data_IF_684531507350
#
_entry.id   IF_684531507350
#
_cell.length_a   1.000
_cell.length_b   1.000
_cell.length_c   1.000
_cell.angle_alpha   90.00
_cell.angle_beta   90.00
_cell.angle_gamma   90.00
#
_symmetry.space_group_name_H-M   'P 1'
#
loop_
_entity.id
_entity.type
_entity.pdbx_description
1 polymer ?
#
# COMPACT_ATOMS: atom_id res chain seq x y z
N UNK A 1 -72.50 27.70 23.86
CA UNK A 1 -71.68 26.54 23.43
C UNK A 1 -70.00 26.66 22.30
N UNK A 2 -69.72 26.35 23.38
CA UNK A 2 -68.27 26.75 22.44
C UNK A 2 -67.85 25.23 21.88
N UNK A 3 -67.69 25.17 20.33
CA UNK A 3 -67.52 23.83 19.96
C UNK A 3 -65.76 24.45 19.60
N UNK A 4 -65.05 23.03 20.44
CA UNK A 4 -64.08 22.70 20.29
C UNK A 4 -64.08 22.14 18.83
N UNK A 5 -62.85 22.63 17.83
CA UNK A 5 -61.89 22.37 16.83
C UNK A 5 -60.75 21.38 17.31
N UNK A 6 -60.91 19.85 16.77
CA UNK A 6 -59.91 18.61 16.82
C UNK A 6 -58.77 19.26 16.18
N UNK A 7 -57.88 19.08 16.31
CA UNK A 7 -56.12 19.32 15.32
C UNK A 7 -56.24 17.73 15.53
N UNK A 8 -55.80 17.42 14.18
CA UNK A 8 -55.33 16.54 13.91
C UNK A 8 -53.86 16.77 13.45
N UNK A 9 -53.21 15.82 14.21
CA UNK A 9 -51.42 16.09 14.13
C UNK A 9 -51.40 15.05 12.47
N UNK A 10 -51.15 15.76 11.82
CA UNK A 10 -50.43 14.76 10.57
C UNK A 10 -48.89 14.45 10.86
N UNK A 11 -49.01 12.96 11.01
CA UNK A 11 -48.05 12.29 11.22
C UNK A 11 -46.98 11.74 10.01
N UNK A 12 -46.19 13.20 9.60
CA UNK A 12 -45.38 12.92 8.45
C UNK A 12 -44.32 11.51 8.80
N UNK A 13 -44.85 10.52 8.13
CA UNK A 13 -43.52 9.52 7.82
C UNK A 13 -42.90 10.02 7.08
N UNK A 14 -41.80 10.43 7.94
CA UNK A 14 -40.50 10.89 6.96
C UNK A 14 -39.75 9.24 6.74
N UNK A 15 -40.10 8.25 5.58
CA UNK A 15 -39.40 7.41 4.79
C UNK A 15 -37.92 7.96 4.32
N UNK A 16 -36.90 7.48 5.90
CA UNK A 16 -35.63 7.90 6.05
C UNK A 16 -35.20 6.36 4.37
N UNK A 17 -35.43 7.03 3.13
CA UNK A 17 -34.25 6.15 2.25
C UNK A 17 -32.78 6.16 3.00
N UNK A 18 -32.54 5.28 3.35
CA UNK A 18 -31.48 4.36 3.41
C UNK A 18 -30.21 4.26 2.59
N UNK A 19 -29.59 5.12 2.20
CA UNK A 19 -28.41 5.14 0.78
C UNK A 19 -28.34 3.98 0.18
N UNK A 20 -28.42 3.16 -0.36
CA UNK A 20 -28.38 1.95 -0.87
C UNK A 20 -26.43 2.30 -0.88
N UNK A 21 -25.71 1.14 -0.18
CA UNK A 21 -24.15 0.99 -0.52
C UNK A 21 -23.97 0.88 -1.96
N UNK A 22 -22.80 1.55 -2.34
CA UNK A 22 -22.45 1.91 -3.68
C UNK A 22 -21.61 0.16 -3.84
N UNK A 23 -21.86 -0.54 -4.47
CA UNK A 23 -21.38 -1.61 -4.69
C UNK A 23 -20.11 -1.67 -5.14
N UNK A 24 -19.18 -2.22 -5.08
CA UNK A 24 -17.94 -2.59 -5.74
C UNK A 24 -17.92 -2.26 -7.14
N UNK A 25 -16.86 -1.66 -7.43
CA UNK A 25 -16.76 -1.61 -8.85
C UNK A 25 -15.31 -1.82 -9.64
N UNK A 26 -15.04 -2.63 -10.36
CA UNK A 26 -13.84 -2.92 -11.27
C UNK A 26 -13.70 -2.08 -11.47
N UNK A 27 -12.64 -1.34 -11.84
CA UNK A 27 -12.45 -0.18 -12.91
C UNK A 27 -10.86 -0.70 -13.82
N UNK A 28 -10.36 -1.56 -13.32
CA UNK A 28 -9.44 -2.29 -14.43
C UNK A 28 -9.16 -3.44 -13.98
N UNK A 29 -8.51 -4.33 -15.00
CA UNK A 29 -8.52 -5.55 -14.67
C UNK A 29 -6.95 -5.93 -15.25
N UNK A 30 -5.97 -6.54 -14.34
CA UNK A 30 -4.05 -6.75 -14.84
C UNK A 30 -4.03 -8.39 -15.39
N UNK A 31 -3.09 -8.17 -15.80
CA UNK A 31 -2.58 -9.94 -16.09
C UNK A 31 -1.26 -10.29 -14.89
N UNK A 32 -0.95 -9.42 -14.49
CA UNK A 32 -0.43 -9.75 -13.13
C UNK A 32 -0.13 -8.81 -12.52
N UNK A 33 0.31 -9.03 -11.06
CA UNK A 33 0.56 -7.73 -9.61
C UNK A 33 1.36 -6.37 -9.95
N UNK A 34 0.33 -5.97 -9.51
CA UNK A 34 1.22 -4.45 -9.83
C UNK A 34 0.80 -3.66 -8.20
N UNK A 35 1.33 -2.16 -7.95
CA UNK A 35 1.17 -1.65 -6.84
C UNK A 35 0.29 -0.22 -7.42
N UNK A 36 -0.67 -0.19 -6.77
CA UNK A 36 -1.26 0.69 -6.80
C UNK A 36 -1.29 2.14 -5.64
N UNK A 37 -1.54 3.72 -6.37
CA UNK A 37 -1.48 4.53 -5.80
C UNK A 37 -2.53 5.12 -6.25
N UNK A 38 -3.38 6.13 -5.34
CA UNK A 38 -4.11 6.93 -5.49
C UNK A 38 -4.59 7.87 -5.05
N UNK A 39 -4.84 9.11 -5.75
CA UNK A 39 -5.10 10.65 -5.15
C UNK A 39 -5.46 11.27 -5.88
N UNK A 40 -5.81 12.72 -5.40
CA UNK A 40 -6.71 13.68 -6.72
C UNK A 40 -7.46 13.45 -7.68
N UNK A 41 -8.39 12.22 -7.74
CA UNK A 41 -9.40 11.23 -8.68
C UNK A 41 -8.60 10.79 -9.62
N UNK A 42 -7.58 10.12 -9.29
CA UNK A 42 -6.57 9.74 -10.26
C UNK A 42 -5.62 8.02 -9.13
N UNK A 43 -6.06 7.30 -10.14
CA UNK A 43 -5.62 5.50 -9.83
C UNK A 43 -4.31 5.85 -10.65
N UNK A 44 -3.34 5.15 -10.24
CA UNK A 44 -1.80 4.66 -11.25
C UNK A 44 -1.45 2.98 -10.77
N UNK A 45 -1.22 2.53 -11.72
CA UNK A 45 -0.92 1.00 -11.76
C UNK A 45 -0.24 0.67 -12.77
N UNK A 46 0.34 -0.48 -12.78
CA UNK A 46 1.46 -1.51 -14.38
C UNK A 46 0.08 -1.80 -15.32
N UNK A 47 0.12 -1.59 -16.01
CA UNK A 47 -0.41 -3.08 -17.13
C UNK A 47 0.55 -3.72 -17.79
N UNK A 48 0.59 -5.11 -17.33
CA UNK A 48 1.17 -5.98 -18.58
C UNK A 48 1.10 -6.23 -19.54
N UNK A 49 1.80 -5.63 -20.43
CA UNK A 49 1.53 -6.06 -22.30
C UNK A 49 2.37 -7.16 -22.43
N UNK A 50 1.86 -7.88 -22.99
CA UNK A 50 1.93 -9.46 -23.05
C UNK A 50 2.80 -9.70 -24.28
N UNK A 51 2.28 -8.92 -25.59
CA UNK A 51 2.70 -8.84 -26.90
C UNK A 51 4.07 -8.23 -26.87
N UNK A 52 4.42 -6.65 -26.37
CA UNK A 52 5.36 -6.28 -26.29
C UNK A 52 6.26 -7.31 -24.77
N UNK A 53 6.40 -8.04 -24.13
CA UNK A 53 6.48 -8.49 -23.41
C UNK A 53 7.04 -7.05 -21.56
N UNK A 54 5.96 -6.04 -21.86
CA UNK A 54 6.30 -4.87 -20.59
C UNK A 54 5.56 -4.33 -19.97
N UNK A 55 5.97 -3.34 -19.18
CA UNK A 55 4.87 -2.98 -18.11
C UNK A 55 4.37 -1.40 -19.04
N UNK A 56 3.27 -1.06 -19.61
CA UNK A 56 2.55 0.12 -19.02
C UNK A 56 2.07 1.04 -17.56
N UNK A 57 2.60 2.30 -17.91
CA UNK A 57 1.67 3.23 -16.49
C UNK A 57 0.61 3.42 -16.84
N UNK A 58 -0.56 2.66 -16.64
CA UNK A 58 -2.39 3.53 -16.48
C UNK A 58 -2.19 4.72 -15.18
N UNK A 59 -3.22 5.14 -15.93
CA UNK A 59 -3.96 6.42 -14.82
C UNK A 59 -5.35 5.88 -15.11
N UNK A 60 -6.08 5.85 -14.15
CA UNK A 60 -7.93 5.45 -14.36
C UNK A 60 -8.30 7.47 -13.75
N UNK A 61 -9.15 7.76 -14.62
CA UNK A 61 -9.44 9.36 -14.08
C UNK A 61 -10.85 9.50 -15.01
N UNK A 62 -11.74 9.98 -14.39
CA UNK A 62 -13.22 10.19 -15.11
C UNK A 62 -13.78 9.11 -15.50
N UNK A 63 -13.63 7.76 -14.81
CA UNK A 63 -14.29 6.59 -15.25
C UNK A 63 -13.59 5.93 -16.52
N UNK A 64 -12.42 6.43 -16.96
CA UNK A 64 -11.73 6.10 -17.91
C UNK A 64 -10.28 5.37 -17.73
N UNK A 65 -9.37 4.18 -17.79
CA UNK A 65 -8.34 3.91 -17.98
C UNK A 65 -7.89 4.05 -19.45
N UNK A 66 -6.42 5.29 -19.06
CA UNK A 66 -5.19 5.61 -20.50
C UNK A 66 -3.88 5.04 -19.52
N UNK A 67 -2.84 4.76 -20.78
CA UNK A 67 -1.79 4.54 -20.73
C UNK A 67 -1.47 6.09 -21.11
N UNK A 68 -0.13 6.31 -20.06
CA UNK A 68 0.88 7.45 -20.13
C UNK A 68 1.37 7.34 -20.99
N UNK A 69 1.65 8.76 -21.71
CA UNK A 69 2.94 8.45 -22.56
C UNK A 69 4.90 8.93 -21.91
N UNK A 70 4.72 7.78 -21.39
CA UNK A 70 5.89 7.29 -21.00
C UNK A 70 6.75 6.00 -21.37
N UNK A 71 8.08 6.20 -21.38
CA UNK A 71 8.55 5.05 -22.01
C UNK A 71 8.07 4.17 -20.89
N UNK A 72 7.82 2.63 -21.94
CA UNK A 72 7.65 0.79 -20.72
C UNK A 72 8.95 0.89 -20.08
N UNK A 73 8.51 -0.21 -19.36
CA UNK A 73 9.52 -0.97 -18.01
C UNK A 73 9.42 -2.04 -18.41
N UNK A 74 10.24 -2.67 -17.85
CA UNK A 74 10.57 -4.00 -17.68
C UNK A 74 9.82 -5.30 -16.58
N UNK A 75 9.87 -4.22 -15.82
CA UNK A 75 9.18 -4.36 -14.48
C UNK A 75 8.23 -3.56 -14.07
N UNK A 76 7.43 -3.64 -13.21
CA UNK A 76 6.14 -3.00 -12.56
C UNK A 76 6.54 -1.91 -12.28
N UNK A 77 5.94 -0.21 -12.57
CA UNK A 77 6.08 0.60 -12.15
C UNK A 77 5.68 0.86 -10.83
N UNK A 78 6.61 1.50 -9.97
CA UNK A 78 6.70 1.77 -8.22
C UNK A 78 5.89 3.06 -8.62
N UNK A 79 4.97 3.43 -8.39
CA UNK A 79 4.19 4.95 -8.97
C UNK A 79 3.81 5.53 -7.26
N UNK A 80 3.51 6.55 -7.46
CA UNK A 80 3.04 7.20 -6.38
C UNK A 80 2.22 8.49 -6.68
N UNK A 81 1.26 9.47 -6.37
CA UNK A 81 0.57 10.46 -6.75
C UNK A 81 -0.12 11.42 -5.63
N UNK A 82 0.60 12.67 -5.87
CA UNK A 82 0.33 13.78 -4.90
C UNK A 82 0.52 15.15 -5.35
N UNK A 83 -0.03 15.64 -4.31
CA UNK A 83 -0.73 16.83 -4.84
C UNK A 83 1.16 17.98 -4.88
N UNK A 84 0.91 18.81 -6.04
CA UNK A 84 2.02 20.19 -6.05
C UNK A 84 1.24 20.99 -4.73
N UNK A 85 2.40 22.14 -4.61
CA UNK A 85 2.26 23.35 -3.97
C UNK A 85 0.60 23.77 -4.33
N UNK A 86 0.47 24.17 -5.84
CA UNK A 86 -0.69 24.69 -6.20
C UNK A 86 -2.14 23.66 -5.97
N UNK A 87 -1.61 22.31 -5.32
CA UNK A 87 -2.52 21.72 -5.49
C UNK A 87 -3.10 20.38 -7.15
N UNK A 88 -2.40 20.89 -8.10
CA UNK A 88 -2.23 20.13 -8.89
C UNK A 88 -1.60 18.59 -8.73
N UNK A 89 -2.54 17.18 -9.37
CA UNK A 89 -1.60 16.14 -9.19
C UNK A 89 -0.58 16.30 -9.75
N UNK A 90 0.41 15.47 -9.52
CA UNK A 90 1.91 14.88 -9.90
C UNK A 90 2.77 13.68 -9.34
N UNK A 91 2.68 13.24 -10.77
CA UNK A 91 2.76 11.53 -10.64
C UNK A 91 4.54 11.47 -10.62
N UNK A 92 5.07 10.45 -9.58
CA UNK A 92 6.31 10.19 -9.41
C UNK A 92 6.15 8.30 -9.67
N UNK A 93 7.38 8.21 -10.22
CA UNK A 93 7.25 6.75 -10.35
C UNK A 93 8.85 6.03 -10.24
N UNK A 94 9.53 5.21 -9.89
CA UNK A 94 10.66 4.30 -10.77
C UNK A 94 10.18 3.52 -12.21
N UNK A 95 11.11 3.81 -12.79
CA UNK A 95 11.61 2.54 -14.16
C UNK A 95 12.35 1.88 -14.10
N UNK A 96 12.46 0.52 -14.08
CA UNK A 96 13.58 0.07 -13.99
C UNK A 96 13.91 -0.73 -15.44
N UNK A 97 15.06 -1.00 -15.87
CA UNK A 97 15.49 -1.78 -17.12
C UNK A 97 15.35 -3.45 -16.55
N UNK A 98 16.32 -4.40 -16.87
CA UNK A 98 16.12 -5.69 -16.63
C UNK A 98 17.52 -6.04 -15.61
N UNK A 99 18.33 -5.06 -15.97
CA UNK A 99 19.82 -4.94 -14.78
C UNK A 99 19.71 -4.75 -13.53
N UNK A 100 20.14 -5.18 -12.25
CA UNK A 100 20.34 -4.81 -11.08
C UNK A 100 20.74 -2.80 -11.11
N UNK A 101 20.67 -2.02 -10.44
CA UNK A 101 21.32 -1.32 -10.62
C UNK A 101 20.51 -0.07 -11.82
N UNK A 102 19.36 -0.55 -12.33
CA UNK A 102 18.94 0.22 -13.52
C UNK A 102 17.40 1.19 -13.15
N UNK A 103 17.20 1.21 -12.14
CA UNK A 103 15.98 1.78 -11.49
C UNK A 103 16.13 2.82 -11.53
N UNK A 104 15.52 4.30 -12.23
CA UNK A 104 15.74 5.23 -12.08
C UNK A 104 14.37 6.22 -11.63
N UNK A 105 14.47 7.02 -10.88
CA UNK A 105 12.96 8.18 -10.44
C UNK A 105 12.67 8.75 -11.50
N UNK A 106 11.49 9.04 -11.95
CA UNK A 106 10.93 9.97 -12.92
C UNK A 106 9.94 10.34 -12.32
N UNK A 107 9.25 11.78 -12.27
CA UNK A 107 7.88 12.23 -12.53
C UNK A 107 7.31 13.04 -13.47
N UNK A 108 5.93 12.92 -13.50
CA UNK A 108 4.90 13.20 -14.66
C UNK A 108 4.23 14.23 -14.46
N UNK A 109 3.96 15.19 -15.21
CA UNK A 109 3.20 16.00 -14.95
C UNK A 109 1.95 16.30 -15.78
N UNK A 110 0.46 15.80 -15.48
CA UNK A 110 -0.33 15.60 -16.26
C UNK A 110 -0.90 16.32 -17.10
N UNK A 111 -1.04 17.85 -16.48
CA UNK A 111 -1.17 18.85 -16.93
C UNK A 111 -0.30 19.50 -18.27
N UNK A 112 0.89 18.98 -18.42
CA UNK A 112 1.37 19.37 -19.27
C UNK A 112 1.76 18.45 -20.63
N UNK A 113 1.80 16.94 -20.26
CA UNK A 113 2.02 15.69 -20.50
C UNK A 113 3.62 15.40 -20.44
N UNK A 114 4.55 16.08 -19.86
CA UNK A 114 5.74 16.24 -19.67
C UNK A 114 6.12 15.23 -18.74
N UNK A 115 7.28 13.88 -18.91
CA UNK A 115 7.94 13.19 -18.10
C UNK A 115 9.65 14.22 -18.28
N UNK A 116 9.95 13.81 -16.49
CA UNK A 116 11.00 14.18 -16.65
C UNK A 116 12.01 13.22 -15.18
N UNK A 117 13.20 12.63 -15.48
CA UNK A 117 13.97 12.18 -15.04
C UNK A 117 14.24 12.71 -13.74
N UNK A 118 13.99 12.47 -12.53
CA UNK A 118 14.13 13.35 -11.38
C UNK A 118 15.96 13.12 -10.74
N UNK A 119 16.34 14.50 -10.33
CA UNK A 119 17.36 14.69 -9.91
C UNK A 119 17.46 13.85 -8.47
N UNK A 120 16.31 13.30 -7.97
CA UNK A 120 16.94 12.89 -6.55
C UNK A 120 17.97 10.96 -7.60
N UNK A 121 17.73 11.01 -8.36
CA UNK A 121 17.75 9.55 -9.35
C UNK A 121 19.33 9.33 -8.90
N UNK A 122 19.98 8.25 -8.62
CA UNK A 122 21.75 8.05 -8.62
C UNK A 122 21.99 6.91 -9.49
N UNK A 123 22.69 7.17 -11.03
CA UNK A 123 22.52 6.36 -11.89
C UNK A 123 23.67 4.87 -11.46
N UNK A 124 24.03 4.98 -10.31
CA UNK A 124 24.76 3.83 -9.63
C UNK A 124 23.91 3.08 -8.67
N UNK A 125 22.72 3.22 -8.43
CA UNK A 125 21.97 2.67 -7.45
C UNK A 125 20.62 2.60 -8.02
N UNK A 126 19.92 1.33 -7.29
CA UNK A 126 18.51 1.13 -7.75
C UNK A 126 17.69 2.14 -6.75
N UNK A 127 16.62 3.20 -7.22
CA UNK A 127 15.82 3.96 -6.63
C UNK A 127 14.33 3.29 -6.75
N UNK A 128 13.93 3.25 -5.68
CA UNK A 128 12.56 2.28 -5.76
C UNK A 128 11.62 3.38 -4.73
N UNK A 129 10.35 3.10 -4.97
CA UNK A 129 9.14 2.85 -4.04
C UNK A 129 9.20 4.46 -3.42
N UNK A 130 9.14 5.30 -4.94
CA UNK A 130 9.18 7.27 -4.60
C UNK A 130 7.48 7.17 -4.28
N UNK A 131 7.52 8.15 -3.04
CA UNK A 131 6.43 9.28 -2.87
C UNK A 131 6.30 10.37 -2.69
N UNK A 132 5.44 10.96 -3.23
CA UNK A 132 5.52 12.54 -3.13
C UNK A 132 4.57 13.16 -2.78
N UNK A 133 4.47 14.79 -1.70
CA UNK A 133 3.59 15.52 -1.52
C UNK A 133 4.42 16.67 -1.22
N UNK A 134 4.05 17.96 -2.44
CA UNK A 134 3.99 19.29 -1.99
C UNK A 134 5.64 19.72 -2.53
N UNK A 135 5.91 19.31 -3.18
CA UNK A 135 7.26 19.54 -3.78
C UNK A 135 8.36 18.43 -2.78
N UNK A 136 8.20 17.44 -2.35
CA UNK A 136 8.62 16.56 -1.12
C UNK A 136 8.50 15.01 -2.20
N UNK A 137 10.09 14.92 -2.32
CA UNK A 137 10.07 13.20 -3.12
C UNK A 137 10.90 12.53 -1.34
N UNK A 138 10.19 11.68 -1.13
CA UNK A 138 10.89 10.76 -0.36
C UNK A 138 11.14 9.11 -1.47
N UNK A 139 12.30 8.49 -1.25
CA UNK A 139 12.45 7.07 -2.22
C UNK A 139 13.34 6.09 -1.49
N UNK A 140 13.31 5.22 -1.36
CA UNK A 140 14.25 3.81 -1.15
C UNK A 140 15.33 4.24 -2.15
N UNK A 141 16.53 3.71 -1.50
CA UNK A 141 17.65 3.39 -2.27
C UNK A 141 18.21 1.95 -1.97
N UNK A 142 19.02 1.26 -2.84
CA UNK A 142 19.30 -0.03 -2.58
C UNK A 142 20.66 0.00 -3.03
N UNK A 143 21.80 -0.17 -1.70
CA UNK A 143 22.87 -0.45 -1.98
C UNK A 143 23.29 -1.71 -1.55
N UNK A 144 24.81 -2.09 -1.89
CA UNK A 144 25.04 -2.99 -1.54
C UNK A 144 25.23 -4.45 -2.46
N UNK A 145 24.88 -5.57 -2.27
CA UNK A 145 25.04 -6.61 -3.73
C UNK A 145 23.93 -6.73 -3.96
N UNK A 146 24.00 -7.56 -5.24
CA UNK A 146 22.03 -8.47 -4.72
C UNK A 146 22.07 -9.14 -4.27
N UNK A 147 23.11 -9.97 -3.33
CA UNK A 147 22.86 -11.43 -2.72
C UNK A 147 22.36 -10.75 -0.98
N UNK A 148 23.22 -9.53 -0.88
CA UNK A 148 22.96 -8.55 0.26
C UNK A 148 22.33 -7.19 0.20
N UNK A 149 21.83 -6.65 -0.45
CA UNK A 149 20.89 -5.49 -0.50
C UNK A 149 21.03 -4.76 0.77
N UNK A 150 21.23 -3.19 0.66
CA UNK A 150 20.86 -2.46 1.70
C UNK A 150 20.16 -1.21 1.57
N UNK A 151 18.82 -1.66 1.59
CA UNK A 151 17.80 -0.48 1.46
C UNK A 151 18.03 0.74 2.31
N UNK A 152 18.28 1.86 2.14
CA UNK A 152 17.86 3.11 2.75
C UNK A 152 17.11 4.25 2.15
N UNK A 153 16.37 4.66 3.37
CA UNK A 153 14.80 5.82 2.77
C UNK A 153 15.77 6.71 2.61
N UNK A 154 15.71 7.92 1.67
CA UNK A 154 15.82 9.48 1.10
C UNK A 154 14.91 10.20 1.32
N UNK A 155 14.89 11.53 1.53
CA UNK A 155 14.11 12.59 1.12
C UNK A 155 15.01 13.58 0.20
N UNK A 156 14.49 14.39 -1.04
CA UNK A 156 14.84 15.46 -1.25
C UNK A 156 13.18 16.40 -1.39
N UNK A 157 13.97 17.75 -1.75
CA UNK A 157 13.02 19.30 -1.76
C UNK A 157 13.49 18.71 -3.52
N UNK A 158 11.92 18.80 -4.34
CA UNK A 158 11.83 18.76 -5.62
C UNK A 158 11.95 20.15 -6.16
N UNK A 159 12.13 21.01 -5.21
CA UNK A 159 12.01 22.16 -5.94
C UNK A 159 13.55 23.13 -5.62
N UNK A 160 14.27 22.62 -5.02
CA UNK A 160 15.80 22.98 -4.87
C UNK A 160 17.21 21.56 -5.46
N UNK A 161 18.19 22.30 -5.26
CA UNK A 161 19.40 21.31 -5.68
C UNK A 161 20.31 20.98 -4.49
N UNK A 162 19.99 21.14 -3.80
CA UNK A 162 20.09 20.44 -2.02
C UNK A 162 20.27 18.87 -2.15
N UNK A 163 21.09 18.41 -1.90
CA UNK A 163 21.22 16.89 -2.01
C UNK A 163 20.03 16.16 -1.27
N UNK A 164 19.57 14.49 -1.80
CA UNK A 164 18.84 13.93 -1.01
C UNK A 164 19.16 13.79 0.17
N UNK A 165 18.26 13.81 1.69
CA UNK A 165 18.85 13.57 2.98
C UNK A 165 17.98 12.44 3.58
N UNK A 166 19.12 11.69 4.15
CA UNK A 166 19.11 10.15 4.41
C UNK A 166 17.95 10.31 6.05
N UNK A 167 17.03 9.51 5.58
CA UNK A 167 15.62 9.40 6.31
C UNK A 167 15.64 8.56 7.95
N UNK A 168 15.52 8.17 8.62
CA UNK A 168 15.25 7.20 9.77
C UNK A 168 14.39 5.82 8.75
N UNK A 169 15.30 5.14 8.95
CA UNK A 169 14.46 3.33 8.58
C UNK A 169 14.28 2.41 9.61
N UNK A 170 14.30 1.06 9.45
CA UNK A 170 14.38 -0.10 10.29
C UNK A 170 15.84 0.54 11.22
N UNK A 171 15.73 0.13 12.11
CA UNK A 171 16.59 0.12 13.22
C UNK A 171 17.90 -1.15 13.03
N UNK A 172 19.33 -0.58 12.73
CA UNK A 172 20.15 -1.48 12.34
C UNK A 172 20.27 -2.96 12.87
N UNK A 173 20.22 -2.48 14.49
CA UNK A 173 20.26 -3.69 15.50
C UNK A 173 19.10 -3.05 16.53
N UNK A 174 18.33 -4.07 16.77
CA UNK A 174 17.48 -4.50 18.01
C UNK A 174 17.75 -5.14 18.62
N UNK A 175 17.01 -5.12 19.50
CA UNK A 175 17.41 -5.68 21.01
C UNK A 175 16.29 -6.03 21.77
N UNK A 176 15.88 -7.42 21.99
CA UNK A 176 14.53 -8.15 22.23
C UNK A 176 14.81 -8.90 23.46
N UNK A 177 14.52 -8.84 24.49
CA UNK A 177 15.33 -9.49 26.13
C UNK A 177 16.37 -10.02 26.10
N UNK A 178 17.71 -8.83 25.74
CA UNK A 178 19.06 -9.20 25.65
C UNK A 178 19.41 -9.92 24.39
N UNK A 179 18.87 -10.53 23.38
CA UNK A 179 18.73 -11.17 22.09
C UNK A 179 18.79 -9.76 21.04
N UNK A 180 19.96 -9.58 20.72
CA UNK A 180 20.32 -7.85 19.44
C UNK A 180 20.51 -8.83 18.03
N UNK A 181 19.69 -8.84 16.99
CA UNK A 181 19.13 -9.18 15.68
C UNK A 181 19.59 -7.49 14.93
N UNK A 182 20.09 -8.09 13.85
CA UNK A 182 20.40 -7.27 12.53
C UNK A 182 19.14 -7.45 11.49
N UNK A 183 18.03 -7.15 11.35
CA UNK A 183 17.08 -7.36 10.81
C UNK A 183 17.46 -6.84 9.47
N UNK A 184 17.45 -7.84 8.14
CA UNK A 184 17.29 -7.04 6.78
C UNK A 184 16.11 -6.83 6.27
N UNK A 185 16.15 -5.44 6.49
CA UNK A 185 15.02 -4.69 6.03
C UNK A 185 14.77 -4.81 4.73
N UNK A 186 13.70 -4.92 3.48
CA UNK A 186 13.41 -4.80 1.89
C UNK A 186 11.91 -3.84 2.58
N UNK A 187 12.25 -2.38 2.14
CA UNK A 187 10.81 -2.10 1.96
C UNK A 187 10.13 -2.37 0.79
N UNK A 188 9.18 -2.45 0.96
CA UNK A 188 7.38 -2.68 -0.41
C UNK A 188 6.85 -1.45 -0.53
N UNK A 189 7.03 -0.29 -0.06
CA UNK A 189 6.08 0.96 -0.01
C UNK A 189 6.27 2.22 0.95
N UNK A 190 5.99 2.92 0.01
CA UNK A 190 6.52 4.08 1.12
C UNK A 190 5.14 5.02 1.13
N UNK A 191 4.71 5.81 1.70
CA UNK A 191 3.64 6.75 1.80
C UNK A 191 4.06 7.80 2.32
N UNK A 192 4.13 9.58 1.47
CA UNK A 192 4.45 10.75 2.51
C UNK A 192 3.19 11.12 2.57
N UNK A 193 2.86 11.82 3.58
CA UNK A 193 1.45 13.05 3.86
C UNK A 193 1.91 14.07 4.87
N UNK A 194 1.66 14.88 4.09
CA UNK A 194 1.38 16.38 4.72
C UNK A 194 3.48 16.66 4.99
N UNK A 195 3.90 17.27 5.28
CA UNK A 195 5.09 17.65 5.71
C UNK A 195 6.31 16.87 6.42
N UNK A 196 5.13 16.19 7.22
CA UNK A 196 6.15 15.67 8.55
C UNK A 196 6.08 13.97 8.55
N UNK A 197 5.01 13.38 7.81
CA UNK A 197 4.20 12.04 8.12
C UNK A 197 4.49 11.48 6.79
N UNK A 198 5.78 10.09 7.12
CA UNK A 198 6.14 9.26 5.81
C UNK A 198 5.67 7.67 6.75
N UNK A 199 4.72 6.92 6.01
CA UNK A 199 4.37 5.42 6.30
C UNK A 199 5.65 4.78 5.62
N UNK A 200 5.94 3.62 6.49
CA UNK A 200 6.94 2.70 5.90
C UNK A 200 6.54 1.14 5.69
N UNK A 201 5.98 0.91 4.81
CA UNK A 201 6.20 -0.70 4.76
C UNK A 201 7.54 -1.79 3.96
N UNK A 202 8.09 -2.61 5.24
CA UNK A 202 8.86 -3.38 5.53
C UNK A 202 8.81 -4.68 5.38
N UNK A 203 9.24 -5.80 4.50
CA UNK A 203 9.72 -6.88 4.83
C UNK A 203 10.81 -6.68 5.71
N UNK A 204 10.70 -7.87 7.14
CA UNK A 204 11.72 -7.81 7.88
C UNK A 204 12.01 -9.40 8.00
N UNK A 205 13.72 -9.92 7.81
CA UNK A 205 13.76 -11.13 8.14
C UNK A 205 14.38 -11.00 9.15
N UNK A 206 13.94 -11.90 10.61
CA UNK A 206 14.71 -11.74 11.88
C UNK A 206 15.02 -13.10 11.99
N UNK A 207 16.62 -13.55 12.54
CA UNK A 207 16.64 -14.32 13.34
C UNK A 207 15.50 -14.89 14.52
N UNK A 208 14.77 -16.06 14.66
CA UNK A 208 14.20 -16.07 15.63
C UNK A 208 14.64 -17.34 16.39
N UNK A 209 14.36 -17.78 17.91
CA UNK A 209 15.01 -18.45 18.49
C UNK A 209 13.97 -19.44 19.13
N UNK A 210 13.89 -20.48 18.38
CA UNK A 210 12.78 -21.30 18.92
C UNK A 210 13.65 -22.17 19.90
N UNK A 211 12.96 -22.72 21.37
CA UNK A 211 13.22 -23.56 22.29
C UNK A 211 11.95 -24.49 22.95
N UNK A 212 12.35 -25.76 22.23
CA UNK A 212 11.55 -26.87 22.54
C UNK A 212 12.37 -27.05 24.55
N UNK A 213 11.13 -27.52 25.12
CA UNK A 213 11.68 -27.92 26.35
C UNK A 213 12.65 -29.26 26.41
N UNK A 214 13.37 -29.23 27.32
CA UNK A 214 14.40 -30.49 26.78
C UNK A 214 15.26 -30.66 25.47
N UNK A 215 14.86 -29.92 24.70
CA UNK A 215 16.46 -29.20 23.40
C UNK A 215 17.29 -27.98 23.50
N UNK A 216 18.17 -27.92 22.73
CA UNK A 216 19.15 -27.13 22.31
C UNK A 216 18.28 -26.22 21.80
N UNK A 217 18.50 -24.96 21.68
CA UNK A 217 17.58 -23.62 21.08
C UNK A 217 18.05 -23.40 19.59
N UNK A 218 17.02 -23.51 18.76
CA UNK A 218 17.50 -23.59 17.02
C UNK A 218 17.17 -22.11 16.84
N UNK A 219 17.98 -21.94 15.72
CA UNK A 219 18.13 -20.18 15.32
C UNK A 219 17.58 -20.66 13.89
N UNK A 220 16.07 -20.38 13.84
CA UNK A 220 15.65 -20.12 12.49
C UNK A 220 15.12 -19.15 12.08
N UNK A 221 15.17 -18.42 10.65
CA UNK A 221 14.85 -16.99 10.21
C UNK A 221 13.10 -17.04 10.33
N UNK A 222 12.78 -16.16 10.73
CA UNK A 222 11.31 -15.73 10.38
C UNK A 222 11.41 -14.63 9.25
N UNK A 223 10.35 -14.81 8.48
CA UNK A 223 10.26 -13.48 7.81
C UNK A 223 9.23 -12.50 8.50
N UNK A 224 9.08 -11.77 8.55
CA UNK A 224 7.71 -10.40 9.09
C UNK A 224 7.29 -9.22 8.16
N UNK A 225 6.25 -8.99 7.94
CA UNK A 225 6.17 -7.38 7.76
C UNK A 225 6.09 -6.66 8.85
N UNK A 226 6.16 -4.87 8.64
CA UNK A 226 6.25 -4.49 9.83
C UNK A 226 5.50 -3.07 9.00
N UNK A 227 4.77 -2.39 9.59
CA UNK A 227 3.97 -1.09 9.08
C UNK A 227 4.89 -0.32 10.43
N UNK A 228 5.30 0.94 9.68
CA UNK A 228 6.32 2.17 10.32
C UNK A 228 5.43 3.41 9.94
N UNK A 229 5.88 4.28 11.07
CA UNK A 229 5.09 5.65 11.11
C UNK A 229 6.80 6.63 11.39
N UNK A 230 6.95 7.40 10.44
CA UNK A 230 8.11 7.90 10.40
C UNK A 230 7.26 9.61 10.88
N UNK A 231 7.66 9.94 11.82
CA UNK A 231 7.50 11.87 12.52
C UNK A 231 8.98 12.29 12.25
N UNK A 232 9.06 13.07 10.48
CA UNK A 232 10.34 13.48 10.73
C UNK A 232 10.54 14.98 11.07
N UNK A 233 9.61 15.82 11.77
CA UNK A 233 9.96 16.76 12.98
C UNK A 233 10.48 16.00 14.04
N UNK A 234 10.17 14.80 14.28
CA UNK A 234 10.53 14.35 15.53
C UNK A 234 11.77 13.61 15.32
N UNK A 235 11.85 13.06 13.76
CA UNK A 235 13.25 12.74 13.24
C UNK A 235 13.11 10.74 13.99
N UNK A 236 12.24 10.28 14.52
CA UNK A 236 11.67 9.26 15.32
C UNK A 236 11.02 8.33 14.22
N UNK A 237 11.39 6.97 13.36
CA UNK A 237 10.84 6.20 12.90
C UNK A 237 10.25 4.99 14.04
N UNK A 238 8.82 4.90 14.27
CA UNK A 238 8.10 4.01 15.57
C UNK A 238 7.45 2.89 14.44
N UNK A 239 7.57 1.73 15.27
CA UNK A 239 6.57 0.69 14.32
C UNK A 239 5.33 0.59 15.00
N UNK A 240 4.33 0.65 13.67
CA UNK A 240 2.88 0.33 14.45
C UNK A 240 2.49 -0.90 14.78
N UNK A 241 2.41 -1.58 13.96
CA UNK A 241 2.27 -3.02 13.86
C UNK A 241 3.47 -3.66 13.45
N UNK A 242 3.47 -5.21 13.59
CA UNK A 242 4.34 -5.82 12.80
C UNK A 242 3.72 -7.55 12.55
N UNK A 243 2.96 -7.91 11.65
CA UNK A 243 3.12 -9.46 11.48
C UNK A 243 4.39 -10.71 10.55
N UNK A 244 4.17 -11.58 11.66
CA UNK A 244 5.25 -12.51 11.30
C UNK A 244 4.78 -13.36 9.85
N UNK A 245 5.09 -13.78 9.43
CA UNK A 245 5.00 -14.61 7.96
C UNK A 245 5.61 -15.95 8.17
N UNK A 246 4.59 -16.92 8.81
CA UNK A 246 4.65 -17.95 8.92
C UNK A 246 3.49 -18.78 8.30
N UNK A 247 3.24 -20.49 8.55
CA UNK A 247 2.44 -21.28 8.18
C UNK A 247 0.81 -21.03 8.37
N UNK A 248 0.39 -19.97 9.19
CA UNK A 248 -0.41 -19.38 9.81
C UNK A 248 -0.51 -17.28 9.90
N UNK A 249 0.65 -17.56 9.26
CA UNK A 249 1.22 -15.65 9.29
C UNK A 249 0.20 -14.86 8.38
N UNK A 250 0.53 -13.53 8.74
CA UNK A 250 0.03 -12.90 7.78
C UNK A 250 0.89 -11.64 7.19
N UNK A 251 0.28 -11.03 6.24
CA UNK A 251 1.52 -10.00 5.53
C UNK A 251 0.67 -9.09 5.62
N UNK A 252 1.35 -7.82 5.49
CA UNK A 252 0.84 -6.55 5.62
C UNK A 252 1.26 -6.47 3.76
N UNK A 253 0.35 -5.78 3.18
CA UNK A 253 0.44 -5.13 1.86
C UNK A 253 -0.41 -4.15 1.72
N UNK A 254 0.09 -3.24 1.18
CA UNK A 254 0.02 -1.35 0.52
C UNK A 254 -0.04 -0.82 1.83
N UNK A 255 0.02 0.42 1.30
CA UNK A 255 -0.09 1.78 2.78
C UNK A 255 -0.66 3.10 2.19
N UNK A 256 -1.32 3.36 2.17
CA UNK A 256 -1.87 4.69 1.63
C UNK A 256 -2.32 5.55 3.22
N UNK A 257 -2.56 6.92 2.57
CA UNK A 257 -2.88 7.98 3.75
C UNK A 257 -4.15 8.61 2.83
N UNK A 258 -5.44 8.42 3.35
CA UNK A 258 -6.71 8.79 2.81
C UNK A 258 -7.34 9.37 4.00
N UNK A 259 -8.66 9.73 4.23
CA UNK A 259 -9.67 10.40 4.88
C UNK A 259 -8.95 10.31 6.21
N UNK A 260 -8.10 11.08 6.45
CA UNK A 260 -7.78 11.76 7.54
C UNK A 260 -7.12 10.70 9.01
N UNK A 261 -6.22 9.40 7.80
CA UNK A 261 -5.93 8.22 8.25
C UNK A 261 -5.32 7.29 7.73
N UNK A 262 -4.43 6.70 8.06
CA UNK A 262 -3.46 5.67 7.33
C UNK A 262 -4.02 4.21 7.16
N UNK A 263 -4.30 4.09 6.10
CA UNK A 263 -5.06 2.17 5.96
C UNK A 263 -3.50 1.75 5.34
N UNK A 264 -3.67 0.38 5.67
CA UNK A 264 -3.21 -0.96 5.70
C UNK A 264 -3.64 -2.34 5.65
N UNK A 265 -3.54 -2.91 4.47
CA UNK A 265 -4.15 -4.42 4.84
C UNK A 265 -3.90 -5.22 4.95
N UNK A 266 -4.25 -6.70 5.59
CA UNK A 266 -3.79 -7.93 6.33
C UNK A 266 -4.34 -8.49 5.27
N UNK A 267 -3.45 -9.78 4.58
CA UNK A 267 -3.80 -10.59 3.81
C UNK A 267 -3.12 -11.68 4.56
N UNK A 268 -4.06 -12.69 4.65
CA UNK A 268 -3.76 -14.55 4.67
C UNK A 268 -3.31 -14.96 3.38
N UNK A 269 -1.59 -15.58 3.74
CA UNK A 269 -0.72 -16.14 2.98
C UNK A 269 -0.58 -17.53 3.35
N UNK A 270 -1.64 -18.38 2.89
CA UNK A 270 -1.91 -19.57 3.66
C UNK A 270 -3.17 -20.22 3.90
N UNK A 271 -3.14 -21.31 4.79
CA UNK A 271 -3.90 -21.68 5.66
C UNK A 271 -5.14 -20.69 6.43
N UNK A 272 -5.71 -20.35 5.64
CA UNK A 272 -6.81 -19.65 6.57
C UNK A 272 -7.46 -19.93 8.37
N UNK A 273 -7.17 -21.01 8.62
CA UNK A 273 -7.23 -21.62 10.30
C UNK A 273 -6.16 -21.04 10.95
N UNK A 274 -5.13 -20.71 10.24
CA UNK A 274 -3.74 -19.44 11.03
C UNK A 274 -4.24 -18.50 11.77
N UNK A 275 -5.01 -17.76 10.95
CA UNK A 275 -5.43 -16.08 10.60
C UNK A 275 -6.12 -15.66 12.24
N UNK A 276 -6.39 -16.90 13.11
CA UNK A 276 -6.53 -16.41 14.45
C UNK A 276 -6.73 -14.93 14.93
N UNK A 277 -5.94 -14.25 14.80
CA UNK A 277 -5.16 -13.15 15.91
C UNK A 277 -5.91 -11.71 15.70
N UNK A 278 -5.79 -11.64 14.17
CA UNK A 278 -6.56 -10.30 13.32
C UNK A 278 -6.90 -11.04 11.98
N UNK A 279 -8.42 -10.22 11.68
CA UNK A 279 -9.17 -11.06 10.67
C UNK A 279 -8.48 -10.20 9.07
N UNK A 280 -8.51 -10.61 8.04
CA UNK A 280 -7.93 -10.53 6.85
C UNK A 280 -8.78 -9.44 6.64
N UNK A 281 -8.66 -8.13 5.53
CA UNK A 281 -8.87 -7.09 5.35
C UNK A 281 -8.13 -5.56 5.33
N UNK A 282 -9.05 -4.94 5.16
CA UNK A 282 -8.26 -3.44 5.90
C UNK A 282 -8.94 -2.49 6.54
N UNK A 283 -7.59 -2.29 7.41
CA UNK A 283 -7.34 -1.63 9.03
C UNK A 283 -7.01 -0.27 8.51
N UNK A 284 -7.53 0.81 9.49
CA UNK A 284 -7.59 2.08 9.33
C UNK A 284 -6.73 1.99 10.77
N UNK A 285 -5.88 3.30 10.70
CA UNK A 285 -4.62 3.90 12.20
C UNK A 285 -5.42 4.83 11.99
N UNK A 286 -6.03 5.53 12.41
CA UNK A 286 -6.53 6.52 13.08
C UNK A 286 -5.53 7.75 14.18
N UNK A 287 -4.95 8.65 14.01
CA UNK A 287 -4.21 9.71 14.68
C UNK A 287 -4.93 10.22 15.67
N UNK A 288 -4.88 10.11 16.75
CA UNK A 288 -5.04 11.14 17.28
C UNK A 288 -4.12 12.04 18.30
N UNK A 289 -4.58 13.14 19.11
CA UNK A 289 -3.41 14.47 18.82
C UNK A 289 -2.88 13.69 20.11
N UNK A 290 -3.49 12.69 21.58
CA UNK A 290 -2.95 12.55 22.02
C UNK A 290 -1.81 11.30 21.66
N UNK A 291 -2.02 10.41 20.80
CA UNK A 291 -0.98 9.40 20.27
C UNK A 291 -1.35 8.26 20.39
N UNK A 292 -2.66 7.89 21.15
CA UNK A 292 -3.61 6.91 21.17
C UNK A 292 -4.05 6.73 20.01
N UNK A 293 -3.50 5.76 19.10
CA UNK A 293 -4.05 5.17 17.88
C UNK A 293 -4.50 3.99 18.33
N UNK A 294 -5.89 3.87 17.61
CA UNK A 294 -6.31 2.58 17.16
C UNK A 294 -6.40 2.17 16.03
N UNK A 295 -6.01 0.90 15.83
CA UNK A 295 -6.92 0.18 14.40
C UNK A 295 -8.40 -0.07 14.86
N UNK A 296 -8.86 0.20 13.76
CA UNK A 296 -10.23 -0.11 13.25
C UNK A 296 -10.17 -0.60 12.40
N UNK A 297 -10.89 -1.84 12.28
CA UNK A 297 -11.00 -3.25 11.15
C UNK A 297 -12.48 -2.26 10.72
N UNK A 298 -12.17 -2.36 9.10
CA UNK A 298 -13.12 -1.32 8.63
C UNK A 298 -14.15 -2.01 7.72
N UNK A 299 -13.18 -3.24 6.88
CA UNK A 299 -13.88 -3.73 5.83
C UNK A 299 -13.19 -5.56 6.11
N UNK A 300 -14.91 -5.96 6.37
CA UNK A 300 -14.80 -7.75 6.12
C UNK A 300 -14.15 -7.94 4.68
N UNK A 301 -12.51 -7.96 4.50
CA UNK A 301 -12.84 -8.73 3.04
C UNK A 301 -13.59 -9.94 3.49
N UNK A 302 -14.44 -10.49 2.45
CA UNK A 302 -14.00 -11.80 1.85
C UNK A 302 -12.81 -12.53 2.11
N UNK A 303 -12.37 -13.74 2.39
CA UNK A 303 -11.16 -13.97 2.80
C UNK A 303 -10.53 -13.65 1.88
N UNK A 304 -10.20 -13.67 0.38
CA UNK A 304 -9.72 -13.09 -0.74
C UNK A 304 -8.43 -12.49 -0.16
N UNK A 305 -7.14 -12.66 -0.59
CA UNK A 305 -6.20 -11.97 -0.59
C UNK A 305 -6.44 -10.50 -1.21
N UNK A 306 -5.68 -8.90 -0.26
CA UNK A 306 -5.39 -8.11 -1.35
C UNK A 306 -3.74 -8.06 -0.81
N UNK A 307 -3.55 -8.00 -2.35
CA UNK A 307 -2.26 -7.72 -2.91
C UNK A 307 -1.46 -6.39 -3.24
N UNK A 308 -2.23 -4.96 -3.30
CA UNK A 308 -2.09 -3.78 -3.00
C UNK A 308 -3.47 -3.10 -2.88
N UNK A 309 -2.76 -1.50 -1.98
CA UNK A 309 -3.79 -0.75 -1.26
C UNK A 309 -3.78 0.67 -1.71
N UNK A 310 -4.52 1.38 -2.34
CA UNK A 310 -4.52 2.48 -2.54
C UNK A 310 -5.42 3.49 -1.77
N UNK A 311 -5.34 4.64 -1.76
CA UNK A 311 -6.60 5.14 -1.18
C UNK A 311 -6.59 7.02 -1.40
N UNK A 312 -7.56 7.60 -1.50
CA UNK A 312 -7.88 9.20 -2.10
C UNK A 312 -8.67 9.39 -0.81
N UNK A 313 -9.38 10.42 -1.09
CA UNK A 313 -9.66 11.18 -0.52
C UNK A 313 -11.18 10.79 0.35
N UNK A 314 -11.86 9.97 -0.79
CA UNK A 314 -13.25 9.37 -1.08
C UNK A 314 -13.41 8.06 -1.12
N UNK A 315 -12.43 7.31 -1.42
CA UNK A 315 -12.22 5.92 -2.01
C UNK A 315 -11.50 5.29 -1.41
N UNK A 316 -11.25 3.72 -1.03
CA UNK A 316 -10.44 2.95 -1.34
C UNK A 316 -10.33 1.82 -2.85
N UNK A 317 -8.80 1.40 -3.03
CA UNK A 317 -8.91 1.01 -4.54
C UNK A 317 -7.62 -0.48 -3.90
N UNK A 318 -8.39 -1.58 -3.93
CA UNK A 318 -7.68 -2.63 -3.59
C UNK A 318 -7.18 -3.54 -5.15
N UNK A 319 -6.00 -4.33 -5.36
CA UNK A 319 -5.96 -5.05 -6.33
C UNK A 319 -5.91 -6.88 -5.19
N UNK A 320 -7.01 -7.36 -6.44
CA UNK A 320 -7.31 -8.69 -5.55
C UNK A 320 -7.48 -9.41 -6.61
N UNK A 321 -7.25 -11.00 -6.82
CA UNK A 321 -7.94 -11.87 -7.41
C UNK A 321 -9.24 -11.36 -8.45
N UNK A 322 -9.27 -11.89 -10.12
CA UNK A 322 -10.08 -11.16 -10.40
C UNK A 322 -10.95 -12.53 -10.68
N UNK A 323 -10.83 -13.76 -10.35
CA UNK A 323 -11.91 -14.91 -10.53
C UNK A 323 -12.81 -15.06 -9.69
N UNK A 324 -13.59 -15.52 -10.29
CA UNK A 324 -14.76 -16.16 -9.47
C UNK A 324 -14.47 -17.22 -8.26
N UNK A 325 -15.34 -17.25 -7.25
CA UNK A 325 -14.85 -18.49 -6.34
C UNK A 325 -15.39 -19.90 -7.38
N UNK A 326 -14.30 -20.43 -7.34
CA UNK A 326 -14.40 -21.63 -8.09
C UNK A 326 -14.97 -22.66 -7.06
N UNK A 327 -16.64 -22.97 -7.26
CA UNK A 327 -16.29 -24.30 -5.80
C UNK A 327 -16.12 -24.61 -4.79
N UNK A 328 -15.68 -23.66 -3.92
CA UNK A 328 -15.06 -24.44 -2.18
C UNK A 328 -13.79 -24.73 -2.51
N UNK A 329 -13.16 -24.50 -3.34
CA UNK A 329 -11.87 -25.24 -3.03
C UNK A 329 -11.17 -23.38 -3.59
N UNK A 330 -10.59 -22.51 -2.56
CA UNK A 330 -9.29 -21.89 -2.73
C UNK A 330 -8.36 -22.70 -3.56
N UNK A 331 -8.40 -22.38 -5.12
CA UNK A 331 -7.31 -22.96 -6.23
C UNK A 331 -6.62 -21.88 -6.39
N UNK A 332 -5.67 -21.70 -5.77
CA UNK A 332 -5.00 -20.47 -5.70
C UNK A 332 -4.04 -19.87 -6.60
N UNK A 333 -5.13 -20.04 -7.55
CA UNK A 333 -4.74 -18.88 -9.09
C UNK A 333 -4.29 -17.45 -8.50
N UNK A 334 -3.01 -17.52 -7.55
CA UNK A 334 -2.90 -16.27 -7.30
C UNK A 334 -1.94 -15.00 -8.47
N UNK A 335 -2.57 -13.72 -8.25
CA UNK A 335 -2.36 -13.12 -9.31
C UNK A 335 -1.14 -13.24 -10.09
N UNK A 336 0.39 -14.20 -9.50
CA UNK A 336 1.31 -14.35 -9.92
C UNK A 336 1.55 -15.67 -9.95
N UNK A 337 0.52 -16.81 -10.31
CA UNK A 337 0.62 -18.05 -10.53
C UNK A 337 0.60 -18.59 -12.37
N UNK A 338 1.81 -18.45 -12.89
CA UNK A 338 1.60 -18.97 -14.48
C UNK A 338 1.21 -19.68 -14.94
N UNK A 339 0.78 -20.64 -14.23
CA UNK A 339 0.55 -22.08 -14.23
C UNK A 339 -0.89 -22.81 -14.93
N UNK A 340 -2.09 -21.73 -14.93
CA UNK A 340 -3.49 -22.15 -15.03
C UNK A 340 -4.03 -21.73 -16.49
N UNK A 341 -3.81 -21.08 -17.20
CA UNK A 341 -4.91 -20.10 -18.12
C UNK A 341 -3.78 -19.80 -19.17
N UNK A 342 -4.13 -19.24 -20.50
CA UNK A 342 -3.36 -18.69 -21.42
C UNK A 342 -2.87 -17.27 -20.73
N UNK A 343 -1.49 -17.73 -21.64
CA UNK A 343 -0.71 -16.18 -21.35
C UNK A 343 -1.56 -14.69 -21.64
N UNK A 344 -1.27 -13.92 -20.87
CA UNK A 344 -2.11 -12.71 -20.68
C UNK A 344 -3.59 -12.20 -20.42
N UNK A 345 -4.12 -13.30 -20.35
CA UNK A 345 -5.05 -13.47 -19.70
C UNK A 345 -5.08 -12.64 -18.49
N UNK A 346 -6.27 -11.81 -17.88
CA UNK A 346 -6.25 -10.31 -16.87
C UNK A 346 -6.75 -11.85 -15.60
N UNK A 347 -5.82 -11.90 -14.59
CA UNK A 347 -5.71 -12.68 -13.61
C UNK A 347 -6.14 -11.69 -11.71
N UNK A 348 -6.22 -9.92 -12.17
CA UNK A 348 -6.11 -9.26 -11.03
C UNK A 348 -7.67 -8.53 -11.28
N UNK A 349 -7.87 -8.38 -10.46
CA UNK A 349 -9.26 -7.17 -10.32
C UNK A 349 -8.33 -5.69 -9.30
N UNK A 350 -8.46 -4.58 -10.16
CA UNK A 350 -8.99 -3.65 -9.48
C UNK A 350 -9.95 -2.54 -9.15
N UNK A 351 -10.47 -3.08 -7.85
CA UNK A 351 -11.64 -2.89 -7.33
C UNK A 351 -11.59 -1.27 -6.47
N UNK A 352 -12.56 -0.77 -6.70
CA UNK A 352 -12.99 0.31 -6.06
C UNK A 352 -14.05 0.36 -4.88
N UNK A 353 -13.50 0.92 -3.73
CA UNK A 353 -14.77 0.88 -2.47
C UNK A 353 -15.05 1.70 -2.01
N UNK A 354 -16.46 1.93 -1.70
CA UNK A 354 -16.79 3.54 -0.98
C UNK A 354 -15.98 2.81 0.50
N UNK A 355 -15.37 3.70 1.31
CA UNK A 355 -15.05 3.60 2.89
C UNK A 355 -16.36 3.28 3.33
N UNK A 356 -16.46 1.89 3.75
CA UNK A 356 -17.75 1.57 4.58
C UNK A 356 -17.81 2.72 6.07
N UNK A 357 -18.88 3.60 6.12
CA UNK A 357 -18.97 4.46 6.97
C UNK A 357 -19.08 3.22 8.61
N UNK A 358 -18.95 2.67 9.05
CA UNK A 358 -18.35 1.91 10.41
C UNK A 358 -17.62 0.88 10.28
N UNK A 359 -16.84 1.45 10.80
CA UNK A 359 -15.28 0.79 11.14
C UNK A 359 -15.59 0.02 12.41
N UNK A 360 -15.16 -0.99 13.01
CA UNK A 360 -15.40 -1.56 14.45
C UNK A 360 -13.81 -1.52 15.26
N UNK A 361 -13.52 -0.75 15.84
CA UNK A 361 -12.65 -0.94 17.04
C UNK A 361 -12.24 -1.99 17.22
N UNK A 362 -10.27 -2.30 17.20
CA UNK A 362 -10.14 -3.71 17.45
C UNK A 362 -10.01 -3.55 19.41
N UNK A 363 -9.83 -4.41 20.32
CA UNK A 363 -9.32 -4.14 20.98
C UNK A 363 -7.87 -3.75 21.53
N UNK A 364 -7.39 -2.99 22.41
CA UNK A 364 -6.03 -2.78 22.50
C UNK A 364 -5.35 -3.91 22.99
N UNK A 365 -4.33 -4.39 22.38
CA UNK A 365 -3.74 -6.12 22.48
C UNK A 365 -2.77 -5.85 24.28
#
# INVERSE_FOLDING_TARGET
MRLLRPLLPLLLLAVFAVPASAADTTIATVAKRTQLAAGFGVVLYSAYDADAGNYRLMAFEDGRANALPVAASARPFQADVGPTRSRHAFYVYSRCGEAAGSCDLYAFNPATGREQRSKASDPKHDDLHPTYWKGSLAFVREYGTTKEPRQVVYQRSTADTRRSERLPGVPERRCDKGVCISPRADFTALELHGHSRLAQLVNSVEPSVYKVEGQPAETFRSAGTELRLLDRDLTRSRRLIRSSTGIGGQRLTGVAFGQGALFVSFSCLGDPGGCTRLKAGVYRYVYSANEKASFVWGLAADAEPIYALAADRRKLYELRDGGAPVDGVNAGLECDQESFGPPGAPRCAIVQRDPAPTFVPIPAP
#
